data_IF_703252465446
#
_entry.id   IF_703252465446
#
_cell.length_a   1.000
_cell.length_b   1.000
_cell.length_c   1.000
_cell.angle_alpha   90.00
_cell.angle_beta   90.00
_cell.angle_gamma   90.00
#
_symmetry.space_group_name_H-M   'P 1'
#
loop_
_entity.id
_entity.type
_entity.pdbx_description
1 polymer ?
#
# COMPACT_ATOMS: atom_id res chain seq x y z
N UNK A 1 23.07 13.11 -8.54
CA UNK A 1 22.02 13.80 -10.20
C UNK A 1 20.48 12.89 -10.22
N UNK A 2 19.08 13.41 -10.18
CA UNK A 2 17.99 13.12 -9.98
C UNK A 2 18.19 11.75 -11.64
N UNK A 3 17.57 10.54 -11.68
CA UNK A 3 17.19 9.96 -12.72
C UNK A 3 16.24 10.46 -13.73
N UNK A 4 16.33 10.00 -14.56
CA UNK A 4 15.43 10.34 -15.91
C UNK A 4 13.68 10.18 -15.64
N UNK A 5 13.40 8.85 -14.77
CA UNK A 5 12.44 8.43 -14.47
C UNK A 5 11.94 9.44 -13.06
N UNK A 6 12.90 10.12 -12.25
CA UNK A 6 12.31 10.60 -11.05
C UNK A 6 11.90 12.20 -11.63
N UNK A 7 12.92 12.43 -12.66
CA UNK A 7 12.42 13.75 -13.12
C UNK A 7 10.82 14.08 -13.80
N UNK A 8 11.10 13.07 -14.65
CA UNK A 8 9.26 12.58 -15.50
C UNK A 8 8.45 12.84 -14.15
N UNK A 9 8.62 12.26 -13.36
CA UNK A 9 7.70 11.96 -12.12
C UNK A 9 7.51 13.09 -11.04
N UNK A 10 8.77 13.63 -11.14
CA UNK A 10 8.22 15.44 -10.45
C UNK A 10 7.32 16.26 -11.43
N UNK A 11 7.81 16.20 -12.65
CA UNK A 11 7.08 16.95 -13.67
C UNK A 11 5.74 16.07 -13.97
N UNK A 12 5.34 15.15 -13.30
CA UNK A 12 3.74 14.78 -13.65
C UNK A 12 3.00 15.08 -12.35
N UNK A 13 3.51 14.71 -10.96
CA UNK A 13 3.02 15.53 -10.00
C UNK A 13 3.20 16.95 -10.11
N UNK A 14 3.81 17.65 -10.55
CA UNK A 14 3.71 19.67 -10.93
C UNK A 14 2.00 19.75 -11.58
N UNK A 15 2.30 19.12 -12.73
CA UNK A 15 0.61 18.85 -14.05
C UNK A 15 -0.47 18.27 -13.03
N UNK A 16 0.00 17.05 -12.32
CA UNK A 16 -1.25 16.63 -11.99
C UNK A 16 -1.80 16.34 -10.66
N UNK A 17 -0.15 16.30 -9.69
CA UNK A 17 -0.82 16.47 -8.20
C UNK A 17 -1.77 17.35 -7.24
N UNK A 18 -2.32 18.13 -8.02
CA UNK A 18 -3.62 19.14 -7.90
C UNK A 18 -4.93 18.30 -8.12
N UNK A 19 -4.68 17.46 -8.74
CA UNK A 19 -6.13 16.55 -8.95
C UNK A 19 -6.52 15.61 -7.46
N UNK A 20 -5.67 15.25 -6.82
CA UNK A 20 -5.13 14.36 -5.55
C UNK A 20 -5.29 15.01 -4.44
N UNK A 21 -6.26 14.42 -3.60
CA UNK A 21 -6.43 14.86 -1.83
C UNK A 21 -6.24 14.08 -0.89
N UNK A 22 -5.18 14.20 0.29
CA UNK A 22 -5.17 13.36 1.04
C UNK A 22 -6.26 13.26 1.98
N UNK A 23 -5.79 11.00 1.92
CA UNK A 23 -7.01 10.30 2.58
C UNK A 23 -6.48 9.75 3.99
N UNK A 24 -7.73 10.20 5.25
CA UNK A 24 -6.39 9.38 6.25
C UNK A 24 -7.74 8.78 7.27
N UNK A 25 -7.09 8.14 7.70
CA UNK A 25 -7.71 7.26 8.84
C UNK A 25 -7.75 7.58 9.96
N UNK A 26 -8.97 7.36 10.87
CA UNK A 26 -9.21 7.78 12.32
C UNK A 26 -8.02 7.23 13.17
N UNK A 27 -7.43 6.42 13.19
CA UNK A 27 -6.61 5.73 13.25
C UNK A 27 -5.21 6.53 13.21
N UNK A 28 -5.29 7.60 13.28
CA UNK A 28 -4.15 8.30 12.39
C UNK A 28 -2.94 7.76 11.07
N UNK A 29 -2.11 7.83 11.20
CA UNK A 29 -0.71 8.19 10.07
C UNK A 29 0.10 6.81 10.09
N UNK A 30 -0.86 5.70 9.82
CA UNK A 30 -0.14 4.70 9.78
C UNK A 30 -0.61 4.25 8.01
N UNK A 31 0.08 3.50 7.75
CA UNK A 31 -0.32 2.70 6.06
C UNK A 31 -1.35 2.22 6.13
N UNK A 32 -2.05 2.76 4.76
CA UNK A 32 -3.53 2.94 4.76
C UNK A 32 -3.94 1.47 4.63
N UNK A 33 -2.82 0.67 3.99
CA UNK A 33 -2.89 -1.17 3.73
C UNK A 33 -3.12 -1.93 4.78
N UNK A 34 -1.79 -1.80 4.99
CA UNK A 34 -1.42 -2.53 6.30
C UNK A 34 -0.89 -2.42 7.71
N UNK A 35 -1.08 -1.16 8.39
CA UNK A 35 -1.53 -0.60 9.26
C UNK A 35 0.04 -0.14 9.95
N UNK A 36 1.22 -0.40 9.14
CA UNK A 36 2.15 -0.54 9.59
C UNK A 36 2.95 0.88 9.77
N UNK A 37 3.77 1.44 10.04
CA UNK A 37 4.23 2.88 10.06
C UNK A 37 4.49 3.44 8.50
N UNK A 38 3.68 4.54 8.61
CA UNK A 38 3.87 5.33 6.96
C UNK A 38 5.17 5.88 6.53
N UNK A 39 6.02 5.63 5.62
CA UNK A 39 6.92 6.19 5.18
C UNK A 39 6.98 6.96 3.98
N UNK A 40 5.61 6.97 3.16
CA UNK A 40 5.10 7.95 2.18
C UNK A 40 3.95 8.09 2.09
N UNK A 41 3.96 8.64 0.90
CA UNK A 41 2.19 8.48 -0.03
C UNK A 41 2.33 8.01 -1.13
N UNK A 42 1.21 6.87 -1.11
CA UNK A 42 0.71 6.07 -3.02
C UNK A 42 -0.04 7.47 -3.20
N UNK A 43 -0.17 7.26 -4.91
CA UNK A 43 -0.97 8.04 -5.14
C UNK A 43 -2.08 6.70 -5.95
N UNK A 44 -3.13 6.75 -5.42
CA UNK A 44 -4.52 5.93 -6.61
C UNK A 44 -5.43 6.84 -7.06
N UNK A 45 -5.30 6.73 -8.64
CA UNK A 45 -4.45 5.76 -9.54
C UNK A 45 -3.14 6.73 -9.60
N UNK A 46 -2.13 5.80 -9.87
CA UNK A 46 -0.73 5.93 -9.93
C UNK A 46 -0.71 7.38 -11.08
N UNK A 47 -0.38 8.44 -10.52
CA UNK A 47 0.25 9.73 -11.21
C UNK A 47 0.67 9.81 -12.69
N UNK A 48 1.55 8.34 -12.86
CA UNK A 48 2.21 8.15 -14.39
C UNK A 48 1.39 7.42 -15.21
N UNK A 49 -0.38 7.14 -14.63
CA UNK A 49 -1.62 6.80 -15.68
C UNK A 49 -2.81 7.53 -15.39
N UNK A 50 -2.44 9.01 -14.76
CA UNK A 50 -3.45 9.33 -15.19
C UNK A 50 -3.83 10.53 -15.75
N UNK A 51 -3.42 10.19 -16.90
CA UNK A 51 -3.54 11.11 -18.49
C UNK A 51 -4.33 10.15 -19.17
N UNK A 52 -4.42 8.54 -18.93
CA UNK A 52 -5.40 7.92 -19.20
C UNK A 52 -5.89 7.25 -19.04
N UNK A 53 -6.36 8.42 -17.35
CA UNK A 53 -7.48 8.16 -16.54
C UNK A 53 -8.28 9.75 -16.77
N UNK A 54 -9.07 10.25 -17.73
CA UNK A 54 -9.77 11.53 -17.91
C UNK A 54 -10.76 11.73 -16.91
N UNK A 55 -11.45 12.70 -16.26
CA UNK A 55 -12.15 13.14 -15.52
C UNK A 55 -13.47 12.38 -15.69
N UNK A 56 -13.88 12.34 -17.26
CA UNK A 56 -15.27 11.27 -17.37
C UNK A 56 -15.16 10.07 -16.65
N UNK A 57 -13.92 9.15 -16.93
CA UNK A 57 -14.04 7.88 -17.57
C UNK A 57 -13.56 7.08 -15.68
N UNK A 58 -13.02 8.06 -14.67
CA UNK A 58 -12.80 8.21 -13.45
C UNK A 58 -14.43 8.41 -13.19
N UNK A 59 -15.09 9.49 -12.91
CA UNK A 59 -16.43 9.42 -12.64
C UNK A 59 -17.12 8.00 -12.81
N UNK A 60 -17.32 7.89 -14.54
CA UNK A 60 -18.02 6.49 -14.74
C UNK A 60 -17.80 5.42 -13.66
N UNK A 61 -16.60 5.10 -13.22
CA UNK A 61 -15.89 4.65 -12.80
C UNK A 61 -16.30 4.62 -11.38
N UNK A 62 -16.53 5.88 -10.65
CA UNK A 62 -15.96 5.83 -9.40
C UNK A 62 -14.76 5.77 -9.28
N UNK A 63 -13.71 6.23 -9.98
CA UNK A 63 -12.45 6.14 -9.13
C UNK A 63 -11.47 7.47 -8.99
N UNK A 64 -11.32 7.42 -7.42
CA UNK A 64 -11.22 8.66 -6.59
C UNK A 64 -9.59 9.36 -7.19
N UNK A 65 -9.13 10.53 -6.71
CA UNK A 65 -7.83 11.05 -6.99
C UNK A 65 -7.46 10.87 -5.31
N UNK A 66 -6.67 10.11 -4.64
CA UNK A 66 -6.45 10.50 -3.51
C UNK A 66 -4.38 9.73 -3.04
N UNK A 67 -4.29 10.50 -2.28
CA UNK A 67 -3.02 10.35 -1.47
C UNK A 67 -3.15 9.54 -0.16
N UNK A 68 -2.78 8.48 -0.19
CA UNK A 68 -3.04 7.32 0.58
C UNK A 68 -1.49 7.66 1.41
N UNK A 69 -1.77 7.65 3.27
CA UNK A 69 -0.35 6.92 3.84
C UNK A 69 0.08 5.87 3.61
N UNK A 70 1.49 5.39 3.32
CA UNK A 70 1.74 3.75 2.99
C UNK A 70 2.99 3.69 3.10
N UNK A 71 3.46 2.83 3.83
CA UNK A 71 4.59 2.16 4.03
C UNK A 71 5.73 2.13 2.59
N UNK A 72 6.50 1.41 2.71
CA UNK A 72 7.64 1.58 1.74
C UNK A 72 7.51 0.35 1.05
N UNK A 73 6.96 -0.63 1.82
CA UNK A 73 6.79 -2.18 1.13
C UNK A 73 5.47 -2.43 0.02
N UNK A 74 4.69 -1.82 1.03
CA UNK A 74 3.21 -1.59 0.28
C UNK A 74 3.07 -0.31 -1.06
N UNK A 75 3.81 0.35 -1.04
CA UNK A 75 3.72 1.40 -1.92
C UNK A 75 4.77 0.77 -2.97
N UNK A 76 6.09 -0.05 -3.03
CA UNK A 76 6.91 -0.36 -3.57
C UNK A 76 6.42 -1.54 -4.46
N UNK A 77 5.46 -2.35 -3.59
CA UNK A 77 4.72 -3.72 -4.22
C UNK A 77 3.89 -2.96 -5.56
N UNK A 78 2.92 -1.87 -4.83
CA UNK A 78 1.88 -1.69 -6.10
C UNK A 78 2.81 -1.03 -7.07
N UNK A 79 3.37 -0.42 -6.77
CA UNK A 79 4.56 0.67 -7.92
C UNK A 79 3.33 1.30 -8.77
N UNK A 80 3.68 1.28 -9.91
CA UNK A 80 2.37 1.69 -11.05
C UNK A 80 1.85 0.78 -11.67
N UNK A 81 1.46 0.35 -10.64
CA UNK A 81 0.58 -1.23 -11.38
C UNK A 81 -0.88 -0.33 -11.84
N UNK A 82 -1.89 -0.60 -12.48
CA UNK A 82 -3.17 -0.13 -13.06
C UNK A 82 -4.02 -0.81 -12.11
N UNK A 83 -4.06 -0.76 -11.00
CA UNK A 83 -4.86 -0.79 -9.55
C UNK A 83 -4.88 0.68 -9.49
N UNK A 84 -6.56 0.84 -9.72
CA UNK A 84 -7.23 2.40 -9.82
C UNK A 84 -7.99 2.62 -8.16
N UNK A 85 -8.41 1.65 -7.54
CA UNK A 85 -9.25 1.85 -6.36
C UNK A 85 -8.27 1.06 -5.41
N UNK A 86 -8.78 1.09 -4.29
CA UNK A 86 -8.33 0.67 -2.72
C UNK A 86 -8.52 -0.86 -2.95
N UNK A 87 -9.65 -1.13 -3.12
CA UNK A 87 -10.31 -2.45 -3.17
C UNK A 87 -9.14 -3.45 -3.90
N UNK A 88 -8.77 -2.96 -4.98
CA UNK A 88 -7.92 -4.00 -6.11
C UNK A 88 -6.66 -4.16 -5.33
N UNK A 89 -6.38 -2.87 -4.75
CA UNK A 89 -4.58 -2.68 -4.33
C UNK A 89 -4.93 -3.87 -3.07
N UNK A 90 -5.49 -3.78 -2.69
CA UNK A 90 -5.91 -4.49 -1.07
C UNK A 90 -5.31 -6.11 -1.73
N UNK A 91 -6.36 -6.34 -2.33
CA UNK A 91 -6.50 -7.54 -3.07
C UNK A 91 -4.99 -8.36 -3.10
N UNK A 92 -4.46 -7.53 -4.60
CA UNK A 92 -3.06 -7.48 -4.33
C UNK A 92 -1.93 -7.54 -4.05
N UNK A 93 -2.32 -6.62 -2.42
CA UNK A 93 -1.14 -7.23 -1.47
C UNK A 93 -1.39 -8.20 -0.93
N UNK A 94 -2.65 -8.55 -0.22
CA UNK A 94 -2.30 -9.83 0.63
C UNK A 94 -2.12 -10.63 -0.34
N UNK A 95 -2.63 -10.86 -1.78
CA UNK A 95 -1.64 -11.90 -2.42
C UNK A 95 -0.21 -11.84 -2.34
N UNK A 96 0.34 -10.70 -2.52
CA UNK A 96 1.69 -10.35 -2.37
C UNK A 96 2.41 -10.75 -1.19
N UNK A 97 1.95 -10.34 0.17
CA UNK A 97 2.06 -10.48 1.20
C UNK A 97 2.23 -12.51 1.83
N UNK A 98 0.57 -12.95 1.03
CA UNK A 98 1.06 -14.52 1.01
C UNK A 98 2.00 -14.97 0.73
N UNK A 99 2.15 -15.06 -0.69
CA UNK A 99 3.37 -15.44 -1.22
C UNK A 99 4.37 -15.58 -0.73
N UNK A 100 4.60 -14.55 -0.39
CA UNK A 100 5.84 -13.92 0.62
C UNK A 100 6.10 -14.92 1.52
N UNK A 101 4.74 -14.88 2.50
CA UNK A 101 4.36 -15.76 3.29
C UNK A 101 5.00 -17.32 3.51
N UNK A 102 4.56 -17.55 1.86
CA UNK A 102 4.66 -18.89 1.73
C UNK A 102 6.00 -19.45 1.54
N UNK A 103 6.86 -18.73 0.86
CA UNK A 103 8.20 -18.69 0.66
C UNK A 103 9.03 -18.69 2.28
N UNK A 104 8.89 -19.06 3.00
CA UNK A 104 9.35 -18.57 4.19
C UNK A 104 9.11 -20.16 4.56
N UNK A 105 10.27 -21.17 4.64
CA UNK A 105 9.82 -22.27 5.07
C UNK A 105 10.16 -22.67 6.60
N UNK A 106 9.69 -23.39 6.91
CA UNK A 106 10.03 -23.94 8.36
C UNK A 106 10.43 -23.08 9.93
N UNK A 107 8.95 -23.05 10.62
CA UNK A 107 8.75 -22.72 11.89
C UNK A 107 9.65 -23.86 12.91
N UNK A 108 10.77 -23.31 13.37
CA UNK A 108 11.33 -24.58 14.47
C UNK A 108 10.49 -24.16 15.84
N UNK A 109 10.57 -25.23 16.60
CA UNK A 109 10.26 -24.94 17.82
C UNK A 109 11.11 -24.15 18.94
N UNK A 110 10.44 -24.06 20.10
CA UNK A 110 11.42 -23.34 21.05
C UNK A 110 12.50 -24.70 21.49
N UNK A 111 11.97 -25.70 21.52
CA UNK A 111 12.80 -26.45 21.75
C UNK A 111 13.84 -27.04 20.92
N UNK A 112 13.50 -27.09 19.81
CA UNK A 112 14.32 -26.99 18.77
C UNK A 112 15.56 -26.18 18.33
N UNK A 113 14.96 -24.80 18.63
CA UNK A 113 15.97 -23.56 18.92
C UNK A 113 16.69 -23.47 19.96
N UNK A 114 16.45 -24.45 21.33
CA UNK A 114 17.81 -24.32 21.73
C UNK A 114 18.95 -25.15 22.02
N UNK A 115 18.34 -25.77 20.94
CA UNK A 115 19.77 -26.62 20.86
C UNK A 115 20.51 -26.60 19.52
N UNK A 116 20.21 -25.57 19.27
CA UNK A 116 21.49 -24.89 18.19
C UNK A 116 22.26 -24.02 18.80
N UNK A 117 23.00 -23.50 18.20
CA UNK A 117 24.43 -22.54 18.46
C UNK A 117 23.73 -21.65 18.42
N UNK A 118 24.08 -20.11 19.56
CA UNK A 118 23.83 -18.61 20.04
C UNK A 118 23.35 -18.41 19.13
N UNK A 119 24.42 -17.75 17.84
CA UNK A 119 24.52 -17.49 16.15
C UNK A 119 23.21 -17.68 15.38
N UNK A 120 22.82 -19.22 15.50
CA UNK A 120 21.93 -19.16 14.69
C UNK A 120 20.55 -19.47 15.63
N UNK A 121 20.69 -19.46 16.49
CA UNK A 121 19.01 -19.04 17.31
C UNK A 121 18.68 -17.66 17.68
N UNK A 122 19.39 -16.61 17.03
CA UNK A 122 19.25 -15.28 16.75
C UNK A 122 18.61 -15.79 15.36
N UNK A 123 19.46 -15.78 14.66
CA UNK A 123 19.14 -16.07 13.18
C UNK A 123 17.01 -16.52 13.08
N UNK A 124 17.06 -17.63 13.66
CA UNK A 124 15.66 -18.23 13.23
C UNK A 124 14.89 -17.27 14.25
N UNK A 125 14.98 -16.57 15.44
CA UNK A 125 14.12 -15.88 15.81
C UNK A 125 14.04 -14.69 14.71
N UNK A 126 14.56 -13.80 14.69
CA UNK A 126 14.43 -12.89 13.59
C UNK A 126 13.61 -13.06 12.55
N UNK A 127 14.01 -14.47 12.07
CA UNK A 127 13.63 -15.09 11.23
C UNK A 127 11.93 -15.42 11.66
N UNK A 128 11.31 -15.61 12.61
CA UNK A 128 9.97 -15.88 13.13
C UNK A 128 9.28 -14.87 13.08
N UNK A 129 9.68 -13.30 13.96
CA UNK A 129 9.73 -12.64 14.24
C UNK A 129 8.97 -11.95 12.16
N UNK A 130 9.93 -11.83 11.49
CA UNK A 130 9.71 -11.22 10.35
C UNK A 130 8.07 -12.10 9.69
N UNK A 131 7.72 -13.81 10.06
CA UNK A 131 6.99 -14.23 9.80
C UNK A 131 5.60 -13.78 10.54
N UNK A 132 5.91 -13.47 11.81
CA UNK A 132 4.58 -12.79 12.44
C UNK A 132 4.40 -11.75 12.20
N UNK A 133 4.98 -10.91 11.50
CA UNK A 133 5.45 -9.63 11.06
C UNK A 133 4.25 -9.59 9.56
N UNK A 134 4.49 -10.31 9.12
CA UNK A 134 3.57 -11.07 7.46
C UNK A 134 2.38 -11.34 7.87
N UNK A 135 1.93 -12.19 8.56
CA UNK A 135 0.97 -12.28 9.01
C UNK A 135 -0.07 -11.33 9.74
N UNK A 136 0.78 -10.21 10.65
CA UNK A 136 -0.18 -8.98 10.82
C UNK A 136 -0.09 -8.04 9.88
N UNK A 137 0.39 -8.33 8.91
CA UNK A 137 0.29 -7.05 7.49
C UNK A 137 -0.90 -7.89 6.75
N UNK A 138 -1.08 -9.16 6.40
CA UNK A 138 -1.93 -9.67 5.97
C UNK A 138 -3.69 -9.25 6.66
N UNK A 139 -3.43 -9.76 7.81
CA UNK A 139 -4.63 -9.47 8.98
C UNK A 139 -5.02 -7.82 8.59
N UNK A 140 -4.13 -7.04 8.33
CA UNK A 140 -4.35 -5.58 8.33
C UNK A 140 -5.33 -5.45 7.47
N UNK A 141 -4.58 -6.20 6.41
CA UNK A 141 -5.49 -5.68 4.96
C UNK A 141 -6.53 -5.89 4.92
N UNK A 142 -7.05 -7.69 5.77
CA UNK A 142 -7.96 -8.47 5.24
C UNK A 142 -9.28 -7.91 6.22
N UNK A 143 -9.03 -7.14 7.38
CA UNK A 143 -9.53 -5.90 8.12
C UNK A 143 -9.68 -4.67 7.47
N UNK A 144 -8.77 -4.29 6.53
CA UNK A 144 -9.10 -3.60 5.50
C UNK A 144 -10.27 -3.61 4.48
N UNK A 145 -10.21 -4.71 3.83
CA UNK A 145 -10.93 -5.17 3.04
C UNK A 145 -12.59 -4.75 3.16
N UNK A 146 -12.78 -5.21 4.36
CA UNK A 146 -13.82 -5.48 5.39
C UNK A 146 -14.90 -4.27 5.58
N UNK A 147 -13.91 -3.27 5.63
CA UNK A 147 -14.28 -2.16 6.23
C UNK A 147 -14.49 -1.09 5.13
N UNK A 148 -15.56 -1.25 4.09
CA UNK A 148 -15.58 -0.26 2.77
C UNK A 148 -15.48 0.75 2.90
N UNK A 149 -16.27 1.51 4.22
CA UNK A 149 -16.82 2.86 4.58
C UNK A 149 -15.46 3.66 4.83
N UNK A 150 -14.33 3.25 5.40
CA UNK A 150 -12.83 4.06 5.34
C UNK A 150 -12.73 4.18 3.63
N UNK A 151 -12.82 3.48 2.66
CA UNK A 151 -12.48 3.84 1.47
C UNK A 151 -12.90 4.95 0.86
N UNK A 152 -11.66 5.69 0.46
CA UNK A 152 -11.90 7.14 -0.38
C UNK A 152 -13.16 6.61 -1.45
N UNK A 153 -13.99 7.92 -1.85
CA UNK A 153 -15.14 8.15 -2.60
C UNK A 153 -14.53 8.90 -3.56
N UNK A 154 -15.30 8.86 -4.85
CA UNK A 154 -14.90 9.94 -6.05
C UNK A 154 -15.82 11.00 -5.35
N UNK A 155 -15.46 12.17 -5.03
CA UNK A 155 -16.06 13.57 -4.67
C UNK A 155 -16.14 14.19 -6.36
N UNK A 156 -17.54 14.60 -6.62
CA UNK A 156 -17.99 15.23 -7.65
C UNK A 156 -17.06 16.74 -7.05
N UNK A 157 -16.57 17.31 -7.70
CA UNK A 157 -15.84 18.46 -7.36
C UNK A 157 -17.27 19.55 -7.44
N UNK A 158 -18.03 19.80 -6.49
CA UNK A 158 -19.29 20.71 -6.34
C UNK A 158 -18.69 21.88 -7.82
N UNK A 159 -19.81 21.59 -8.68
CA UNK A 159 -19.60 23.33 -9.88
C UNK A 159 -20.38 24.21 -8.81
N UNK A 160 -19.32 24.68 -7.30
CA UNK A 160 -20.42 25.88 -6.76
C UNK A 160 -19.62 27.11 -7.64
N UNK A 161 -20.73 27.64 -8.17
CA UNK A 161 -20.51 29.11 -8.19
C UNK A 161 -19.64 29.95 -9.03
N UNK A 162 -19.77 29.96 -10.43
CA UNK A 162 -20.22 31.17 -11.26
C UNK A 162 -21.41 31.73 -11.08
#
# INVERSE_FOLDING_TARGET
MASKAEKRRRDLIKIHGHKYRRHFLAEGYFCFYCGDRAQGLDHVPPVSMIEDLPYEKRKKWGIPCVLLPSCNECNFALNNRGLFNVFDRLLFLESYFDAKLQKQTSLWSESEIKELGHNLQGYVRAKQEGLQWLASKIRAIQVRQIKPETFPKFIEEDSDSS
#
